data_IF_420737945220
#
_entry.id   IF_420737945220
#
_cell.length_a   1.000
_cell.length_b   1.000
_cell.length_c   1.000
_cell.angle_alpha   90.00
_cell.angle_beta   90.00
_cell.angle_gamma   90.00
#
_symmetry.space_group_name_H-M   'P 1'
#
loop_
_entity.id
_entity.type
_entity.pdbx_description
1 polymer ?
#
# COMPACT_ATOMS: atom_id res chain seq x y z
N UNK A 1 9.22 -12.46 8.42
CA UNK A 1 8.28 -11.52 8.40
C UNK A 1 7.21 -11.11 10.01
N UNK A 2 6.89 -12.25 9.94
CA UNK A 2 5.97 -12.46 11.39
C UNK A 2 6.64 -13.01 12.52
N UNK A 3 6.58 -12.36 13.33
CA UNK A 3 7.30 -12.76 14.41
C UNK A 3 7.72 -12.19 16.10
N UNK A 4 7.43 -12.37 16.97
CA UNK A 4 7.42 -12.08 18.14
C UNK A 4 9.16 -11.67 19.29
N UNK A 5 8.25 -11.10 20.37
CA UNK A 5 9.64 -10.68 21.00
C UNK A 5 10.09 -11.31 22.34
N UNK A 6 11.36 -11.31 22.98
CA UNK A 6 11.20 -12.33 24.06
C UNK A 6 12.40 -11.59 24.92
N UNK A 7 13.11 -12.27 25.96
CA UNK A 7 14.13 -11.39 26.95
C UNK A 7 13.22 -10.14 27.45
N UNK A 8 13.80 -9.55 28.72
CA UNK A 8 13.76 -8.51 29.22
C UNK A 8 14.06 -7.55 28.38
N UNK A 9 12.49 -6.47 28.56
CA UNK A 9 12.46 -5.13 27.51
C UNK A 9 12.00 -5.63 26.05
N UNK A 10 12.03 -7.25 25.52
CA UNK A 10 11.88 -7.48 24.37
C UNK A 10 13.11 -7.92 23.29
N UNK A 11 14.38 -8.01 23.99
CA UNK A 11 15.79 -7.90 23.41
C UNK A 11 15.65 -8.54 22.06
N UNK A 12 14.90 -9.94 21.73
CA UNK A 12 15.08 -10.77 21.04
C UNK A 12 13.74 -11.15 20.33
N UNK A 13 14.33 -11.42 19.17
CA UNK A 13 12.94 -11.52 18.32
C UNK A 13 13.63 -12.86 18.28
N UNK A 14 11.77 -13.55 18.23
CA UNK A 14 12.02 -15.09 17.81
C UNK A 14 10.56 -15.62 17.06
N UNK A 15 11.41 -16.60 16.07
CA UNK A 15 9.89 -17.16 15.62
C UNK A 15 8.76 -17.63 15.61
N UNK A 16 7.95 -17.68 14.61
CA UNK A 16 6.40 -18.09 15.23
C UNK A 16 5.81 -18.98 13.93
N UNK A 17 5.23 -19.54 14.28
CA UNK A 17 4.38 -21.14 13.53
C UNK A 17 3.09 -20.56 12.86
N UNK A 18 3.26 -19.06 12.07
CA UNK A 18 2.66 -18.15 11.19
C UNK A 18 1.61 -17.22 12.40
N UNK A 19 0.40 -16.98 11.67
CA UNK A 19 -0.66 -15.99 12.27
C UNK A 19 -1.98 -16.81 12.07
N UNK A 20 -2.80 -16.49 12.83
CA UNK A 20 -4.72 -16.56 12.88
C UNK A 20 -5.08 -15.14 12.77
N UNK A 21 -6.17 -15.01 11.29
CA UNK A 21 -6.56 -13.74 11.17
C UNK A 21 -8.08 -14.48 10.98
N UNK A 22 -9.12 -13.26 10.57
CA UNK A 22 -10.13 -13.69 10.09
C UNK A 22 -10.52 -12.61 9.07
N UNK A 23 -10.76 -13.02 7.84
CA UNK A 23 -11.41 -12.30 6.93
C UNK A 23 -12.79 -11.91 6.39
N UNK A 24 -13.01 -10.78 6.36
CA UNK A 24 -14.74 -9.50 6.53
C UNK A 24 -14.37 -9.48 4.76
N UNK A 25 -15.37 -9.71 3.89
CA UNK A 25 -15.06 -8.53 2.48
C UNK A 25 -16.56 -7.47 2.63
N UNK A 26 -16.28 -6.67 1.80
CA UNK A 26 -17.10 -5.64 1.75
C UNK A 26 -17.26 -4.88 0.43
N UNK A 27 -18.45 -4.71 0.16
CA UNK A 27 -19.00 -4.43 -1.26
C UNK A 27 -18.50 -3.15 -1.42
N UNK A 28 -18.65 -2.18 -0.51
CA UNK A 28 -18.98 -0.82 -0.45
C UNK A 28 -18.78 -0.25 0.36
N UNK A 29 -18.68 1.06 0.12
CA UNK A 29 -17.78 2.67 1.06
C UNK A 29 -19.35 3.22 2.14
N UNK A 30 -18.88 3.84 2.88
CA UNK A 30 -19.91 4.22 3.67
C UNK A 30 -20.72 5.61 2.67
N UNK A 31 -19.70 5.62 1.99
CA UNK A 31 -21.06 6.47 1.13
C UNK A 31 -22.00 5.64 0.16
N UNK A 32 -21.94 3.99 -0.23
CA UNK A 32 -22.72 3.53 -0.34
C UNK A 32 -21.37 3.06 -1.97
N UNK A 33 -20.82 3.63 -2.84
CA UNK A 33 -20.01 3.59 -3.82
C UNK A 33 -19.07 2.56 -3.58
N UNK A 34 -19.13 1.57 -5.12
CA UNK A 34 -18.48 0.27 -5.01
C UNK A 34 -17.21 0.59 -4.58
N UNK A 35 -16.77 -0.40 -3.10
CA UNK A 35 -15.50 -0.22 -3.17
C UNK A 35 -15.21 -1.62 -2.41
N UNK A 36 -14.96 -2.10 -3.14
CA UNK A 36 -14.17 -3.90 -2.77
C UNK A 36 -13.08 -3.75 -1.75
N UNK A 37 -13.41 -4.15 -0.35
CA UNK A 37 -12.20 -4.30 0.63
C UNK A 37 -12.44 -5.21 1.72
N UNK A 38 -11.19 -6.09 1.89
CA UNK A 38 -11.17 -6.76 2.95
C UNK A 38 -10.55 -6.99 3.99
N UNK A 39 -11.08 -6.66 4.87
CA UNK A 39 -10.80 -6.43 6.78
C UNK A 39 -9.92 -7.59 6.79
N UNK A 40 -9.20 -7.67 6.51
CA UNK A 40 -8.13 -9.08 7.39
C UNK A 40 -7.70 -8.74 9.02
N UNK A 41 -8.55 -9.41 9.83
CA UNK A 41 -8.13 -9.10 11.03
C UNK A 41 -7.39 -9.88 11.46
N UNK A 42 -6.06 -9.46 12.33
CA UNK A 42 -5.21 -10.82 12.43
C UNK A 42 -4.96 -10.40 14.14
N UNK A 43 -5.45 -11.70 14.75
CA UNK A 43 -5.57 -12.02 16.11
C UNK A 43 -3.75 -11.04 16.51
N UNK A 44 -3.77 -10.83 18.03
CA UNK A 44 -2.59 -10.60 18.61
C UNK A 44 -2.41 -11.80 19.48
N UNK A 45 -2.32 -12.81 19.00
CA UNK A 45 -2.04 -13.89 19.31
C UNK A 45 -0.90 -14.86 18.32
N UNK A 46 0.10 -15.45 18.50
CA UNK A 46 0.85 -16.22 17.32
C UNK A 46 1.76 -17.23 18.68
N UNK A 47 1.67 -18.34 17.81
CA UNK A 47 2.59 -19.47 18.55
C UNK A 47 3.89 -19.41 18.35
N UNK A 48 4.98 -19.13 19.55
CA UNK A 48 6.25 -19.50 19.36
C UNK A 48 6.99 -20.93 18.78
N UNK A 49 7.56 -20.68 17.79
CA UNK A 49 8.12 -22.07 17.41
C UNK A 49 9.04 -23.16 18.15
N UNK A 50 10.27 -22.40 19.09
CA UNK A 50 10.95 -22.86 19.76
C UNK A 50 10.08 -24.23 21.10
N UNK A 51 9.21 -23.33 21.48
CA UNK A 51 8.12 -23.64 22.61
C UNK A 51 6.45 -23.95 22.57
N UNK A 52 6.50 -23.45 21.46
CA UNK A 52 5.00 -23.90 20.91
C UNK A 52 3.88 -22.87 22.25
N UNK A 53 4.27 -21.96 22.52
CA UNK A 53 3.76 -21.35 23.45
C UNK A 53 3.09 -19.73 22.93
N UNK A 54 2.00 -19.66 23.24
CA UNK A 54 1.01 -18.39 22.58
C UNK A 54 1.57 -17.81 23.46
N UNK A 55 2.46 -16.46 22.64
CA UNK A 55 3.02 -15.06 22.85
C UNK A 55 2.40 -14.02 22.27
N UNK A 56 2.20 -12.85 22.55
CA UNK A 56 1.94 -11.70 21.69
C UNK A 56 2.59 -11.25 20.52
N UNK A 57 1.67 -11.11 19.32
CA UNK A 57 2.76 -10.92 17.73
C UNK A 57 3.75 -9.50 18.11
N UNK A 58 4.96 -9.13 17.72
CA UNK A 58 5.45 -8.06 17.55
C UNK A 58 4.66 -7.22 16.20
N UNK A 59 3.66 -6.59 16.90
CA UNK A 59 2.84 -5.53 16.18
C UNK A 59 4.14 -4.30 15.30
N UNK A 60 4.89 -3.82 16.31
CA UNK A 60 5.74 -2.73 15.90
C UNK A 60 6.33 -3.49 14.56
N UNK A 61 7.00 -4.49 14.91
CA UNK A 61 8.14 -4.73 13.40
C UNK A 61 7.21 -5.13 12.39
N UNK A 62 5.73 -5.62 12.39
CA UNK A 62 4.56 -5.80 11.03
C UNK A 62 4.34 -4.57 10.81
N UNK A 63 3.96 -3.43 11.41
CA UNK A 63 3.89 -1.93 11.45
C UNK A 63 4.84 -1.07 10.53
N UNK A 64 6.11 -1.82 10.48
CA UNK A 64 7.05 -1.69 10.11
C UNK A 64 7.44 -1.50 8.63
N UNK A 65 6.66 -2.61 7.55
CA UNK A 65 6.37 -3.22 6.80
C UNK A 65 4.97 -3.08 5.72
N UNK A 66 4.15 -2.36 6.82
CA UNK A 66 2.92 -2.13 6.28
C UNK A 66 2.38 -1.17 4.79
N UNK A 67 3.79 -0.06 4.58
CA UNK A 67 3.96 -0.20 3.24
C UNK A 67 4.48 -1.25 2.24
N UNK A 68 5.09 -1.62 2.53
CA UNK A 68 5.52 -2.84 1.68
C UNK A 68 4.73 -4.27 1.04
N UNK A 69 3.67 -4.08 2.05
CA UNK A 69 2.69 -5.23 1.74
C UNK A 69 1.52 -4.37 0.96
N UNK A 70 1.44 -3.40 1.20
CA UNK A 70 0.37 -2.45 0.53
C UNK A 70 0.54 -2.79 -0.61
N UNK A 71 2.22 -2.16 -1.01
CA UNK A 71 2.35 -2.10 -2.55
C UNK A 71 2.43 -3.05 -3.14
N UNK A 72 2.68 -4.21 -2.11
CA UNK A 72 2.84 -5.71 -2.44
C UNK A 72 1.51 -6.62 -3.36
N UNK A 73 0.30 -5.63 -1.97
CA UNK A 73 -1.24 -5.97 -2.68
C UNK A 73 -1.66 -5.62 -4.00
N UNK A 74 -0.81 -4.20 -3.98
CA UNK A 74 -1.32 -3.21 -5.50
C UNK A 74 -0.73 -3.84 -6.35
N UNK A 75 0.17 -4.61 -6.54
CA UNK A 75 0.99 -5.58 -7.74
C UNK A 75 0.20 -6.53 -8.11
N UNK A 76 -0.22 -7.91 -6.73
CA UNK A 76 -0.67 -8.95 -7.09
C UNK A 76 -1.89 -8.65 -7.29
N UNK A 77 -2.58 -8.00 -7.06
CA UNK A 77 -4.13 -7.65 -7.78
C UNK A 77 -4.05 -7.54 -9.01
N UNK A 78 -3.62 -6.74 -9.64
CA UNK A 78 -3.43 -6.44 -10.64
C UNK A 78 -2.53 -7.27 -11.89
N UNK A 79 -1.63 -8.16 -11.68
CA UNK A 79 -1.45 -9.53 -11.94
C UNK A 79 -2.90 -10.45 -12.11
N UNK A 80 -3.26 -10.42 -10.99
CA UNK A 80 -4.32 -11.41 -10.84
C UNK A 80 -5.58 -10.96 -11.72
N UNK A 81 -5.79 -9.73 -11.92
CA UNK A 81 -6.81 -9.61 -12.82
C UNK A 81 -6.14 -9.20 -14.34
N UNK A 82 -5.18 -9.27 -14.62
CA UNK A 82 -4.47 -9.54 -16.02
C UNK A 82 -4.66 -10.95 -16.10
N UNK A 83 -4.81 -11.54 -15.10
CA UNK A 83 -4.42 -12.98 -15.75
C UNK A 83 -5.60 -13.64 -16.00
N UNK A 84 -6.66 -13.11 -14.91
CA UNK A 84 -8.40 -13.99 -14.67
C UNK A 84 -9.08 -13.53 -15.87
N UNK A 85 -9.14 -11.80 -15.77
CA UNK A 85 -10.16 -11.39 -17.01
C UNK A 85 -9.11 -10.47 -17.84
N UNK A 86 -7.56 -10.25 -18.03
CA UNK A 86 -7.36 -9.39 -18.90
C UNK A 86 -7.24 -8.16 -19.30
N UNK A 87 -7.15 -7.96 -17.89
CA UNK A 87 -7.26 -6.42 -17.33
C UNK A 87 -5.59 -5.65 -17.69
N UNK A 88 -5.66 -4.50 -18.36
CA UNK A 88 -4.27 -3.73 -18.36
C UNK A 88 -4.63 -2.96 -17.81
N UNK A 89 -3.20 -2.32 -17.19
CA UNK A 89 -3.41 -1.45 -16.08
C UNK A 89 -2.44 -0.61 -16.59
N UNK A 90 -2.59 0.99 -16.76
CA UNK A 90 -2.52 2.46 -17.35
C UNK A 90 -1.47 3.33 -16.07
N UNK A 91 -0.80 4.13 -16.11
CA UNK A 91 -0.27 5.09 -15.35
C UNK A 91 -1.16 6.36 -15.55
N UNK A 92 -2.39 6.94 -14.74
CA UNK A 92 -2.61 8.43 -14.87
C UNK A 92 -1.81 8.94 -14.19
N UNK A 93 -1.24 10.50 -15.17
CA UNK A 93 -1.34 11.31 -14.04
C UNK A 93 -2.04 12.20 -13.79
N UNK A 94 -2.25 12.95 -12.77
CA UNK A 94 -3.31 13.68 -12.40
C UNK A 94 -2.84 14.86 -12.90
N UNK A 95 -3.53 15.41 -14.48
CA UNK A 95 -3.15 16.40 -14.90
C UNK A 95 -4.26 17.69 -14.49
N UNK A 96 -4.67 17.39 -13.47
CA UNK A 96 -5.72 18.57 -13.01
C UNK A 96 -4.25 18.86 -11.28
N UNK A 97 -3.22 18.33 -11.41
CA UNK A 97 -2.72 19.09 -10.15
C UNK A 97 -1.79 20.32 -11.15
N UNK A 98 -2.82 21.94 -10.57
CA UNK A 98 -2.53 22.68 -11.27
C UNK A 98 -1.01 23.14 -11.46
N UNK A 99 -0.40 23.56 -13.10
CA UNK A 99 0.91 23.94 -13.06
C UNK A 99 1.51 24.21 -11.94
N UNK A 100 0.44 25.57 -11.59
CA UNK A 100 0.67 26.95 -10.85
C UNK A 100 1.30 26.33 -9.51
N UNK A 101 0.89 25.06 -9.29
CA UNK A 101 1.23 24.50 -7.87
C UNK A 101 2.21 23.87 -7.64
N UNK A 102 2.76 22.90 -9.01
CA UNK A 102 4.24 22.38 -9.12
C UNK A 102 5.53 23.93 -9.35
N UNK A 103 5.21 25.02 -10.20
CA UNK A 103 5.93 25.95 -10.20
C UNK A 103 6.02 26.40 -8.26
N UNK A 104 4.87 26.79 -7.82
CA UNK A 104 5.15 27.47 -6.27
C UNK A 104 5.64 25.84 -5.72
N UNK A 105 5.58 24.76 -5.66
CA UNK A 105 6.66 23.74 -4.96
C UNK A 105 8.07 23.80 -5.57
N UNK A 106 8.23 24.04 -6.57
CA UNK A 106 9.58 24.21 -7.02
C UNK A 106 10.36 25.85 -6.92
N UNK A 107 9.64 26.53 -6.12
CA UNK A 107 9.87 28.07 -6.29
C UNK A 107 10.47 28.26 -4.40
N UNK A 108 9.50 27.74 -3.47
CA UNK A 108 9.72 27.60 -2.63
C UNK A 108 11.06 26.38 -2.04
N UNK A 109 11.97 27.22 -1.24
CA UNK A 109 13.01 26.51 -1.24
C UNK A 109 12.96 25.00 0.00
N UNK A 110 11.60 25.34 0.36
CA UNK A 110 11.55 24.39 1.09
C UNK A 110 11.88 22.73 0.90
N UNK A 111 12.56 21.80 1.39
CA UNK A 111 12.05 20.76 0.59
C UNK A 111 11.06 19.64 1.71
N UNK A 112 9.63 20.19 0.96
CA UNK A 112 8.81 19.64 0.97
C UNK A 112 9.09 17.94 0.65
N UNK A 113 8.62 17.19 1.45
CA UNK A 113 8.64 15.79 1.26
C UNK A 113 7.12 15.19 0.48
N UNK A 114 6.81 16.48 -0.11
CA UNK A 114 5.47 16.22 -0.72
C UNK A 114 5.87 15.63 -2.38
N UNK A 115 6.29 14.11 -2.40
CA UNK A 115 7.17 13.41 -3.38
C UNK A 115 6.11 12.77 -4.65
N UNK A 116 6.00 14.04 -5.41
CA UNK A 116 5.16 13.87 -6.42
C UNK A 116 3.75 13.01 -6.50
N UNK A 117 2.71 13.29 -7.40
CA UNK A 117 1.26 12.74 -7.79
C UNK A 117 2.42 11.14 -8.05
N UNK A 118 2.01 10.39 -7.29
CA UNK A 118 2.76 8.81 -7.40
C UNK A 118 1.80 8.64 -8.93
N UNK A 119 2.01 8.14 -9.79
CA UNK A 119 1.22 8.67 -10.83
C UNK A 119 0.06 7.29 -10.36
N UNK A 120 -1.34 7.29 -10.63
CA UNK A 120 -2.55 6.45 -10.54
C UNK A 120 -2.57 5.67 -11.44
N UNK A 121 -2.31 4.59 -10.99
CA UNK A 121 -2.35 3.05 -11.54
C UNK A 121 -3.57 2.83 -11.67
N UNK A 122 -4.47 2.57 -12.66
CA UNK A 122 -5.82 2.63 -12.93
C UNK A 122 -5.92 1.37 -13.68
N UNK A 123 -7.18 0.78 -13.96
CA UNK A 123 -7.51 -0.42 -15.26
C UNK A 123 -7.86 0.26 -16.62
N UNK A 124 -6.81 0.23 -17.30
CA UNK A 124 -7.11 1.09 -18.43
C UNK A 124 -9.08 0.58 -19.22
N UNK A 125 -9.45 0.83 -19.68
CA UNK A 125 -10.87 1.05 -20.55
C UNK A 125 -11.83 1.21 -19.23
N UNK A 126 -11.38 1.59 -17.80
CA UNK A 126 -12.10 2.15 -16.82
C UNK A 126 -12.25 3.95 -16.97
N UNK A 127 -13.27 4.80 -17.49
CA UNK A 127 -12.94 6.18 -17.56
C UNK A 127 -12.91 7.00 -16.01
N UNK A 128 -11.78 8.23 -16.14
CA UNK A 128 -11.81 8.81 -14.92
C UNK A 128 -13.11 9.20 -14.37
N UNK A 129 -13.83 9.77 -15.04
CA UNK A 129 -15.44 10.16 -14.86
C UNK A 129 -16.34 9.03 -14.17
N UNK A 130 -16.07 8.20 -14.71
CA UNK A 130 -16.54 7.14 -13.86
C UNK A 130 -15.76 6.43 -12.17
N UNK A 131 -14.42 6.70 -12.19
CA UNK A 131 -13.96 6.78 -11.06
C UNK A 131 -14.44 7.95 -9.90
N UNK A 132 -14.47 8.84 -10.56
CA UNK A 132 -14.98 10.67 -9.97
C UNK A 132 -16.16 10.38 -9.27
N UNK A 133 -17.39 9.66 -10.19
CA UNK A 133 -18.66 9.60 -9.82
C UNK A 133 -18.48 8.52 -8.54
N UNK A 134 -17.85 7.96 -8.53
CA UNK A 134 -17.84 6.78 -7.39
C UNK A 134 -16.78 6.81 -6.40
N UNK A 135 -16.45 8.20 -6.09
CA UNK A 135 -15.19 8.70 -5.35
C UNK A 135 -15.55 9.56 -4.20
N UNK A 136 -16.99 9.81 -4.14
CA UNK A 136 -17.89 10.87 -3.53
C UNK A 136 -17.34 11.12 -2.23
N UNK A 137 -17.16 10.25 -1.64
CA UNK A 137 -16.66 10.19 -0.08
C UNK A 137 -15.53 10.57 -0.07
N UNK A 138 -14.35 10.23 -0.73
CA UNK A 138 -13.19 10.87 -0.74
C UNK A 138 -12.88 12.15 -1.11
N UNK A 139 -13.65 12.93 -2.37
CA UNK A 139 -14.18 14.05 -2.39
C UNK A 139 -14.81 14.82 -1.62
N UNK A 140 -15.52 14.32 -0.55
CA UNK A 140 -15.98 15.18 0.36
C UNK A 140 -14.83 15.29 1.75
N UNK A 141 -14.32 14.29 2.12
CA UNK A 141 -13.14 14.67 3.20
C UNK A 141 -12.00 15.17 2.36
N UNK A 142 -11.38 15.20 1.24
CA UNK A 142 -10.27 16.28 0.42
C UNK A 142 -11.07 17.84 0.72
N UNK A 143 -12.17 17.70 0.30
CA UNK A 143 -12.97 19.39 0.61
C UNK A 143 -12.60 20.10 1.95
N UNK A 144 -12.80 18.85 3.12
CA UNK A 144 -12.79 19.51 4.35
C UNK A 144 -11.67 19.61 4.47
N UNK A 145 -10.60 18.73 4.05
CA UNK A 145 -9.10 18.84 4.91
C UNK A 145 -8.80 19.86 4.06
N UNK A 146 -9.22 20.51 2.72
CA UNK A 146 -8.36 22.10 2.11
C UNK A 146 -8.82 22.74 3.62
N UNK A 147 -10.33 23.01 3.47
CA UNK A 147 -11.25 23.95 4.38
C UNK A 147 -10.18 23.74 5.55
N UNK A 148 -9.81 22.79 6.42
CA UNK A 148 -9.48 22.94 7.79
C UNK A 148 -7.77 23.55 7.72
N UNK A 149 -6.90 23.21 6.29
CA UNK A 149 -5.81 23.66 6.09
C UNK A 149 -5.99 25.15 5.99
N UNK A 150 -6.52 25.38 5.65
CA UNK A 150 -7.10 27.05 5.18
C UNK A 150 -6.96 27.79 6.56
N UNK A 151 -8.24 27.71 7.14
CA UNK A 151 -8.39 27.58 8.87
C UNK A 151 -6.95 27.70 9.28
N UNK A 152 -6.15 26.72 9.45
CA UNK A 152 -5.11 26.82 9.90
C UNK A 152 -4.38 27.68 9.74
N UNK A 153 -3.82 27.56 8.19
CA UNK A 153 -3.13 29.03 7.64
C UNK A 153 -3.30 29.81 8.39
N UNK A 154 -4.59 30.55 8.26
CA UNK A 154 -5.29 31.86 8.75
C UNK A 154 -4.69 32.16 10.26
N UNK A 155 -5.17 30.80 11.02
CA UNK A 155 -4.88 30.98 12.11
C UNK A 155 -3.64 31.39 12.92
N UNK A 156 -2.34 30.48 12.26
CA UNK A 156 -1.18 30.31 12.73
C UNK A 156 -0.49 31.06 11.92
N UNK A 157 -0.87 31.07 10.35
CA UNK A 157 0.09 32.45 9.51
C UNK A 157 1.13 31.86 8.77
N UNK A 158 1.12 30.31 9.27
CA UNK A 158 2.07 29.34 8.00
C UNK A 158 1.08 27.80 8.08
N UNK A 159 1.79 27.08 6.45
CA UNK A 159 1.23 25.99 6.44
C UNK A 159 1.07 24.72 7.62
N UNK A 160 0.31 24.14 7.70
CA UNK A 160 0.59 23.01 8.29
C UNK A 160 1.97 21.75 7.90
N UNK A 161 2.69 21.39 8.70
CA UNK A 161 3.42 20.28 8.68
C UNK A 161 2.95 19.12 8.05
N UNK A 162 3.58 17.89 7.24
CA UNK A 162 3.04 16.52 7.00
C UNK A 162 2.26 16.12 8.05
N UNK A 163 2.51 16.20 9.44
CA UNK A 163 2.41 15.47 9.95
C UNK A 163 1.39 16.41 10.95
N UNK A 164 0.74 17.32 10.83
CA UNK A 164 -0.13 18.09 11.19
C UNK A 164 -1.84 18.01 10.18
N UNK A 165 -1.12 17.96 8.56
CA UNK A 165 -1.92 17.19 7.38
C UNK A 165 -2.98 16.10 7.79
N UNK A 166 -2.14 15.27 8.19
CA UNK A 166 -2.24 14.11 8.76
C UNK A 166 -3.04 13.79 10.04
N UNK A 167 -3.13 15.02 11.16
CA UNK A 167 -4.34 14.92 11.46
C UNK A 167 -5.32 15.77 11.02
N UNK A 168 -4.71 16.21 10.69
CA UNK A 168 -6.42 17.22 9.40
C UNK A 168 -7.10 16.39 8.63
N UNK A 169 -6.46 15.56 8.10
CA UNK A 169 -6.98 14.63 7.23
C UNK A 169 -7.85 13.79 7.80
N UNK A 170 -7.18 13.30 9.22
CA UNK A 170 -8.25 12.18 10.17
C UNK A 170 -9.19 12.72 10.64
N UNK A 171 -9.36 14.35 11.27
CA UNK A 171 -10.33 15.05 11.55
C UNK A 171 -11.37 14.87 10.29
N UNK A 172 -10.44 15.21 9.18
CA UNK A 172 -12.24 15.44 7.99
C UNK A 172 -12.99 13.88 7.83
N UNK A 173 -11.80 13.43 7.97
CA UNK A 173 -12.54 11.76 7.94
C UNK A 173 -13.57 11.22 8.88
N UNK A 174 -13.42 12.36 10.18
CA UNK A 174 -14.43 11.74 11.25
C UNK A 174 -15.23 12.72 11.28
N UNK A 175 -15.48 13.69 10.48
CA UNK A 175 -16.49 15.01 10.28
C UNK A 175 -17.22 14.26 9.64
N UNK A 176 -17.02 14.09 8.26
CA UNK A 176 -17.48 13.08 7.16
C UNK A 176 -18.34 12.34 7.18
N UNK A 177 -18.20 11.69 8.20
CA UNK A 177 -18.93 10.12 8.64
C UNK A 177 -20.17 10.17 8.53
N UNK A 178 -20.97 9.34 7.73
CA UNK A 178 -22.44 9.85 7.79
C UNK A 178 -23.11 8.32 8.86
N UNK A 179 -24.31 8.89 9.33
CA UNK A 179 -24.78 7.94 9.87
C UNK A 179 -25.27 6.86 9.65
N UNK A 180 -24.86 5.88 10.09
CA UNK A 180 -25.04 4.39 9.65
C UNK A 180 -26.38 3.76 9.27
N UNK A 181 -27.47 4.49 8.97
CA UNK A 181 -28.80 4.17 9.44
C UNK A 181 -29.59 4.21 7.63
N UNK A 182 -28.79 4.39 6.89
CA UNK A 182 -29.18 4.18 5.34
C UNK A 182 -29.25 3.33 4.51
N UNK A 183 -27.89 2.81 4.35
CA UNK A 183 -27.35 1.67 3.81
C UNK A 183 -26.90 0.11 4.40
N UNK A 184 -26.86 0.26 5.47
CA UNK A 184 -26.71 -0.89 6.19
C UNK A 184 -28.07 -2.20 5.59
N UNK A 185 -28.72 -2.10 4.97
CA UNK A 185 -30.02 -3.18 4.91
C UNK A 185 -30.31 -3.68 3.56
N UNK A 186 -29.25 -2.63 2.46
CA UNK A 186 -29.50 -2.93 0.94
C UNK A 186 -28.14 -4.09 0.37
N UNK A 187 -29.11 -5.05 0.02
CA UNK A 187 -28.36 -6.17 -0.86
C UNK A 187 -27.48 -5.81 -1.80
N UNK A 188 -26.84 -7.09 -2.41
CA UNK A 188 -25.55 -6.94 -2.75
C UNK A 188 -26.50 -6.41 -4.56
N UNK A 189 -27.54 -6.87 -4.89
CA UNK A 189 -28.02 -6.98 -6.10
C UNK A 189 -28.44 -5.17 -6.57
N UNK A 190 -28.98 -5.14 -5.67
CA UNK A 190 -29.89 -3.42 -4.75
C UNK A 190 -28.83 -2.59 -5.33
N UNK A 191 -27.76 -3.17 -4.73
CA UNK A 191 -26.43 -2.22 -5.05
C UNK A 191 -25.71 -1.58 -5.99
N UNK A 192 -25.86 -3.09 -6.84
CA UNK A 192 -25.29 -3.13 -8.08
C UNK A 192 -26.70 -2.61 -9.17
N UNK A 193 -27.84 -2.54 -8.99
CA UNK A 193 -29.11 -2.06 -9.99
C UNK A 193 -28.47 -0.13 -9.39
N UNK A 194 -28.46 -0.04 -8.64
CA UNK A 194 -28.08 1.67 -8.07
C UNK A 194 -26.63 2.10 -8.86
N UNK A 195 -25.60 1.26 -9.08
CA UNK A 195 -24.32 1.47 -9.40
C UNK A 195 -24.56 1.50 -10.85
N UNK A 196 -25.37 0.59 -11.66
CA UNK A 196 -25.55 0.37 -12.82
C UNK A 196 -26.18 1.68 -13.32
N UNK A 197 -27.54 2.17 -12.82
CA UNK A 197 -28.11 3.56 -13.03
C UNK A 197 -27.11 4.94 -13.02
N UNK A 198 -26.60 4.80 -11.52
CA UNK A 198 -25.45 5.92 -11.73
C UNK A 198 -24.65 5.83 -12.64
N UNK A 199 -24.22 4.75 -13.33
CA UNK A 199 -23.25 4.88 -14.36
C UNK A 199 -23.53 5.42 -16.03
N UNK A 200 -25.00 4.97 -16.01
CA UNK A 200 -25.94 5.70 -16.82
C UNK A 200 -26.17 7.41 -16.86
N UNK A 201 -26.21 7.67 -15.51
CA UNK A 201 -26.43 8.77 -15.25
C UNK A 201 -25.16 10.00 -15.33
N UNK A 202 -24.38 9.26 -15.49
CA UNK A 202 -23.12 9.44 -15.44
C UNK A 202 -22.72 9.88 -17.28
N UNK A 203 -23.79 9.26 -18.08
CA UNK A 203 -23.54 9.24 -19.54
C UNK A 203 -22.55 8.31 -19.93
N UNK A 204 -22.49 7.23 -18.94
CA UNK A 204 -21.77 5.98 -19.74
C UNK A 204 -22.75 4.80 -19.79
N UNK A 205 -22.10 3.86 -20.43
CA UNK A 205 -22.90 2.53 -20.36
C UNK A 205 -21.75 1.09 -19.45
N UNK A 206 -22.50 0.96 -18.63
CA UNK A 206 -21.91 0.07 -17.68
C UNK A 206 -21.08 -1.43 -18.92
N UNK A 207 -22.04 -1.40 -20.46
CA UNK A 207 -21.91 -2.82 -20.79
C UNK A 207 -20.61 -2.62 -21.47
N UNK A 208 -20.35 -1.59 -22.30
CA UNK A 208 -19.05 -0.86 -23.04
C UNK A 208 -17.72 -0.52 -22.13
N UNK A 209 -18.10 -0.21 -20.90
CA UNK A 209 -16.90 0.19 -19.71
C UNK A 209 -16.49 -1.67 -19.67
N UNK A 210 -17.23 -2.20 -19.47
CA UNK A 210 -16.64 -3.89 -19.35
C UNK A 210 -16.03 -4.61 -20.14
N UNK A 211 -16.47 -4.01 -21.25
CA UNK A 211 -16.17 -4.56 -22.98
C UNK A 211 -14.65 -3.80 -23.02
N UNK A 212 -14.99 -2.54 -22.86
CA UNK A 212 -13.24 -1.90 -23.12
C UNK A 212 -12.29 -2.54 -21.81
N UNK A 213 -12.76 -2.50 -20.26
CA UNK A 213 -11.40 -2.60 -19.30
C UNK A 213 -10.92 -4.46 -19.58
N UNK A 214 -11.94 -5.14 -20.16
CA UNK A 214 -11.62 -6.74 -19.95
C UNK A 214 -11.21 -7.96 -21.47
N UNK A 215 -10.64 -9.02 -21.19
CA UNK A 215 -10.50 -10.00 -22.15
C UNK A 215 -9.16 -9.25 -23.30
N UNK A 216 -8.47 -8.37 -22.96
CA UNK A 216 -7.29 -8.32 -23.92
C UNK A 216 -6.17 -9.14 -23.09
N UNK A 217 -5.21 -9.04 -24.06
CA UNK A 217 -4.65 -9.95 -24.61
C UNK A 217 -3.02 -9.10 -23.14
N UNK A 218 -2.43 -10.12 -22.72
CA UNK A 218 -1.62 -9.57 -21.17
C UNK A 218 -0.48 -10.18 -21.44
N UNK A 219 0.77 -9.60 -21.73
CA UNK A 219 1.91 -10.42 -21.62
C UNK A 219 2.35 -10.24 -20.20
N UNK A 220 3.07 -11.59 -19.73
CA UNK A 220 3.77 -11.22 -18.35
C UNK A 220 4.98 -12.04 -18.77
N UNK A 221 5.47 -11.71 -17.52
CA UNK A 221 7.38 -12.07 -17.45
C UNK A 221 7.37 -12.80 -16.14
N UNK A 222 8.52 -13.37 -16.26
CA UNK A 222 8.97 -14.72 -15.01
C UNK A 222 10.25 -13.83 -14.97
N UNK A 223 11.34 -14.26 -13.41
CA UNK A 223 12.28 -13.72 -12.99
C UNK A 223 13.22 -14.17 -14.10
N UNK A 224 13.37 -15.40 -14.89
CA UNK A 224 13.77 -16.02 -15.23
C UNK A 224 14.24 -14.93 -16.78
N UNK A 225 13.17 -14.41 -17.14
CA UNK A 225 13.13 -13.79 -18.32
C UNK A 225 13.72 -12.27 -18.51
N UNK A 226 14.12 -11.83 -17.02
CA UNK A 226 14.93 -10.83 -17.18
C UNK A 226 16.29 -11.17 -16.75
N UNK A 227 17.12 -10.41 -17.89
CA UNK A 227 18.37 -10.23 -18.05
C UNK A 227 19.02 -9.55 -16.86
N UNK A 228 20.70 -10.04 -16.39
CA UNK A 228 20.75 -9.28 -15.63
C UNK A 228 21.04 -7.53 -15.97
N UNK A 229 21.48 -7.37 -17.14
CA UNK A 229 21.25 -5.81 -17.36
C UNK A 229 20.24 -5.18 -17.38
N UNK A 230 19.33 -5.82 -17.32
CA UNK A 230 17.35 -5.36 -16.78
C UNK A 230 17.74 -5.26 -15.21
N UNK A 231 17.74 -6.01 -14.28
CA UNK A 231 17.59 -6.34 -13.38
C UNK A 231 18.76 -5.23 -12.53
N UNK A 232 20.25 -5.02 -13.04
CA UNK A 232 20.93 -3.97 -12.88
C UNK A 232 20.18 -2.58 -13.19
N UNK A 233 19.60 -2.23 -14.13
CA UNK A 233 18.69 -0.81 -14.54
C UNK A 233 17.77 -0.73 -13.48
N UNK A 234 16.62 -1.88 -13.14
CA UNK A 234 15.40 -1.31 -12.10
C UNK A 234 16.15 -1.37 -10.79
N UNK A 235 17.10 -2.06 -10.30
CA UNK A 235 17.57 -1.88 -9.46
C UNK A 235 17.88 -0.42 -8.84
N UNK A 236 18.70 0.68 -9.85
CA UNK A 236 19.16 1.49 -9.79
C UNK A 236 18.10 2.60 -9.83
N UNK A 237 16.98 2.24 -10.79
CA UNK A 237 15.27 3.51 -10.17
C UNK A 237 15.04 3.15 -9.16
N UNK A 238 14.54 1.86 -8.84
CA UNK A 238 14.79 0.87 -6.88
C UNK A 238 15.49 1.76 -5.67
N UNK A 239 16.28 2.00 -6.00
CA UNK A 239 17.40 3.06 -5.60
C UNK A 239 17.31 4.17 -4.97
N UNK A 240 16.98 5.07 -6.02
CA UNK A 240 16.38 6.29 -7.14
C UNK A 240 15.34 6.54 -5.55
N UNK A 241 14.25 5.77 -5.82
CA UNK A 241 12.68 5.52 -5.75
C UNK A 241 12.90 5.80 -4.22
N UNK A 242 13.64 4.93 -3.50
CA UNK A 242 13.74 4.66 -1.95
C UNK A 242 14.96 5.92 -1.28
N UNK A 243 15.69 6.35 -2.06
CA UNK A 243 16.41 7.51 -1.64
C UNK A 243 15.55 8.69 -1.96
N UNK A 244 14.65 9.31 -2.73
CA UNK A 244 14.08 10.63 -2.79
C UNK A 244 13.09 10.21 -1.47
N UNK A 245 12.57 9.09 -1.23
CA UNK A 245 11.59 8.92 -0.25
C UNK A 245 11.97 9.08 1.26
N UNK A 246 13.22 8.90 1.60
CA UNK A 246 14.21 8.36 2.97
C UNK A 246 15.41 8.67 2.67
N UNK A 247 16.02 9.83 3.96
CA UNK A 247 17.38 9.71 3.78
C UNK A 247 17.95 8.26 4.45
N UNK A 248 17.19 7.72 5.23
CA UNK A 248 16.89 6.28 5.83
C UNK A 248 16.50 5.14 4.96
N UNK A 249 17.00 3.87 4.87
CA UNK A 249 15.70 2.80 4.18
C UNK A 249 15.97 1.36 5.35
N UNK A 250 14.62 0.88 5.19
CA UNK A 250 15.43 -0.23 5.18
C UNK A 250 15.16 -1.58 4.09
N UNK A 251 15.17 -3.06 4.40
CA UNK A 251 14.97 -4.12 2.71
C UNK A 251 13.63 -3.58 2.65
N UNK A 252 11.98 -3.32 4.05
CA UNK A 252 10.77 -3.27 3.66
C UNK A 252 10.64 -1.74 2.63
N UNK A 253 11.15 -0.83 3.37
CA UNK A 253 11.28 0.44 1.94
C UNK A 253 11.47 0.14 0.83
N UNK A 254 12.93 -0.31 0.58
CA UNK A 254 13.41 -1.02 -1.15
C UNK A 254 12.63 -1.91 -2.00
N UNK A 255 12.02 -2.60 -0.80
CA UNK A 255 10.85 -3.48 -1.27
C UNK A 255 9.56 -2.65 -1.80
N UNK A 256 9.05 -1.88 -1.05
CA UNK A 256 7.60 -0.73 -1.52
C UNK A 256 8.12 -0.33 -2.49
N UNK A 257 9.59 0.58 -3.08
CA UNK A 257 10.16 1.22 -3.84
C UNK A 257 10.02 0.33 -5.15
N UNK A 258 10.62 -0.73 -5.21
CA UNK A 258 10.68 -2.06 -5.94
C UNK A 258 9.43 -2.29 -6.61
N UNK A 259 8.56 -2.36 -5.84
CA UNK A 259 6.71 -3.39 -6.21
C UNK A 259 6.54 -1.72 -7.03
N UNK A 260 6.12 -0.45 -6.73
CA UNK A 260 6.44 0.60 -7.67
C UNK A 260 7.01 1.19 -8.92
N UNK A 261 8.07 0.31 -8.66
CA UNK A 261 8.97 0.57 -9.86
C UNK A 261 8.37 -0.44 -11.26
N UNK A 262 7.90 -1.70 -10.83
CA UNK A 262 7.43 -2.94 -11.13
C UNK A 262 5.92 -2.69 -11.72
N UNK A 263 5.02 -1.49 -10.78
CA UNK A 263 4.06 -1.29 -11.01
C UNK A 263 2.91 -1.90 -12.09
N UNK A 264 3.46 -1.67 -13.54
CA UNK A 264 3.11 -1.95 -14.83
C UNK A 264 3.56 -3.21 -15.14
N UNK A 265 4.48 -3.87 -14.42
CA UNK A 265 5.21 -5.29 -15.47
C UNK A 265 4.58 -6.24 -14.33
N UNK A 266 3.75 -7.12 -15.44
CA UNK A 266 2.90 -8.29 -15.09
C UNK A 266 3.98 -9.80 -14.97
N UNK A 267 3.36 -10.39 -13.75
CA UNK A 267 4.15 -11.56 -13.55
C UNK A 267 2.91 -12.39 -13.70
N UNK A 268 3.04 -13.78 -13.80
CA UNK A 268 2.16 -14.91 -13.69
C UNK A 268 3.32 -16.23 -13.22
N UNK A 269 3.10 -16.75 -12.41
CA UNK A 269 2.04 -16.77 -11.00
C UNK A 269 2.58 -15.96 -10.33
N UNK A 270 2.07 -15.37 -8.94
CA UNK A 270 2.33 -14.88 -8.07
C UNK A 270 3.80 -14.93 -7.36
N UNK A 271 4.23 -16.48 -7.87
CA UNK A 271 5.51 -16.99 -7.18
C UNK A 271 6.84 -16.45 -7.99
N UNK A 272 6.42 -15.68 -9.42
CA UNK A 272 7.27 -15.19 -10.02
C UNK A 272 7.23 -13.74 -9.41
N UNK A 273 6.19 -13.17 -9.38
CA UNK A 273 6.76 -11.82 -8.95
C UNK A 273 7.53 -11.60 -7.33
N UNK A 274 7.21 -12.48 -6.66
CA UNK A 274 8.30 -12.34 -5.27
C UNK A 274 9.59 -12.65 -5.54
N UNK A 275 9.89 -13.42 -6.13
CA UNK A 275 11.32 -14.01 -6.69
C UNK A 275 11.73 -12.63 -7.20
N UNK A 276 10.98 -12.04 -8.50
CA UNK A 276 11.37 -11.13 -9.34
C UNK A 276 12.09 -9.68 -8.68
N UNK A 277 10.89 -9.71 -7.10
CA UNK A 277 10.93 -8.66 -6.31
C UNK A 277 11.96 -8.50 -5.71
N UNK A 278 12.53 -9.75 -5.17
CA UNK A 278 13.05 -9.96 -3.89
C UNK A 278 14.26 -10.19 -4.33
N UNK A 279 14.80 -10.58 -5.97
CA UNK A 279 15.99 -10.42 -6.58
C UNK A 279 16.77 -8.60 -6.76
N UNK A 280 16.12 -8.15 -7.28
CA UNK A 280 15.67 -6.94 -7.44
C UNK A 280 16.60 -6.07 -5.80
N UNK A 281 15.13 -6.35 -5.01
CA UNK A 281 15.69 -5.67 -4.16
C UNK A 281 16.87 -6.21 -3.15
N UNK A 282 17.53 -7.26 -3.25
CA UNK A 282 18.73 -7.78 -3.00
C UNK A 282 19.89 -7.12 -3.55
N UNK A 283 19.66 -7.41 -5.26
CA UNK A 283 20.26 -6.22 -6.55
C UNK A 283 20.56 -4.65 -5.61
N UNK A 284 19.62 -3.76 -5.13
CA UNK A 284 19.21 -2.65 -5.01
C UNK A 284 20.09 -2.74 -3.62
N UNK A 285 20.09 -3.74 -2.46
CA UNK A 285 20.64 -3.49 -1.14
C UNK A 285 22.12 -3.93 -1.06
N UNK A 286 22.66 -4.38 -2.09
CA UNK A 286 23.97 -4.54 -2.62
C UNK A 286 25.10 -3.46 -2.66
N UNK A 287 23.93 -2.38 -3.55
CA UNK A 287 24.79 -1.10 -3.68
C UNK A 287 24.45 -0.34 -2.56
N UNK A 288 23.80 -0.10 -1.56
CA UNK A 288 23.25 0.35 -0.63
C UNK A 288 24.47 0.75 0.84
N UNK A 289 25.27 1.75 1.10
CA UNK A 289 25.78 1.49 2.58
C UNK A 289 24.95 1.48 4.04
N UNK A 290 25.48 0.29 4.54
CA UNK A 290 24.77 -0.47 5.93
C UNK A 290 25.29 0.28 6.89
N UNK A 291 24.07 1.37 7.62
CA UNK A 291 24.46 2.37 8.71
C UNK A 291 24.91 1.20 10.31
N UNK A 292 24.41 0.39 10.39
CA UNK A 292 24.88 -0.35 11.35
C UNK A 292 24.83 -1.76 11.08
N UNK A 293 25.95 -2.14 10.68
CA UNK A 293 26.24 -3.65 10.32
C UNK A 293 26.68 -4.61 11.50
N UNK A 294 26.64 -3.83 13.16
CA UNK A 294 26.70 -4.77 13.41
C UNK A 294 25.79 -4.44 15.06
N UNK A 295 24.53 -3.92 14.92
CA UNK A 295 23.78 -3.99 15.43
C UNK A 295 22.88 -5.22 16.16
N UNK A 296 22.99 -5.81 15.04
CA UNK A 296 22.06 -7.72 15.47
C UNK A 296 22.86 -8.65 14.76
N UNK A 297 23.90 -8.88 15.67
CA UNK A 297 24.47 -10.62 15.50
C UNK A 297 23.92 -11.27 16.20
N UNK A 298 23.93 -12.73 15.82
CA UNK A 298 23.42 -13.29 16.14
C UNK A 298 24.38 -14.00 17.26
N UNK A 299 24.34 -14.82 18.31
CA UNK A 299 25.79 -15.66 18.50
C UNK A 299 26.18 -16.46 17.78
N UNK A 300 27.59 -16.86 17.65
CA UNK A 300 27.88 -17.66 17.13
C UNK A 300 27.67 -19.68 18.12
N UNK A 301 26.39 -19.92 17.57
CA UNK A 301 26.26 -20.78 18.69
C UNK A 301 24.60 -21.30 18.63
N UNK A 302 24.21 -22.14 19.26
CA UNK A 302 22.50 -22.66 19.43
C UNK A 302 22.42 -21.56 20.39
N UNK A 303 21.19 -20.76 19.60
CA UNK A 303 20.71 -19.74 20.55
C UNK A 303 20.04 -20.17 21.92
N UNK A 304 20.47 -20.56 23.19
CA UNK A 304 19.87 -20.40 24.46
C UNK A 304 19.83 -19.39 25.17
N UNK A 305 19.82 -17.96 24.46
CA UNK A 305 19.42 -16.71 24.97
C UNK A 305 17.97 -16.98 25.68
N UNK A 306 16.98 -17.80 24.68
CA UNK A 306 15.57 -18.00 25.28
C UNK A 306 15.72 -19.38 26.19
N UNK A 307 16.73 -19.39 26.63
CA UNK A 307 16.44 -21.09 27.62
C UNK A 307 17.10 -20.66 28.86
N UNK A 308 16.26 -19.84 29.87
CA UNK A 308 16.83 -19.96 31.06
C UNK A 308 15.87 -20.21 31.84
N UNK A 309 15.83 -21.42 32.29
CA UNK A 309 15.76 -22.13 33.59
C UNK A 309 13.99 -22.66 33.23
N UNK A 310 13.40 -23.01 32.49
CA UNK A 310 12.31 -23.62 32.07
C UNK A 310 10.95 -23.08 32.59
N UNK A 311 11.49 -21.29 32.28
CA UNK A 311 10.80 -20.19 32.49
C UNK A 311 10.69 -18.96 31.32
N UNK A 312 10.23 -19.51 30.05
CA UNK A 312 10.30 -18.08 29.17
C UNK A 312 10.27 -16.98 29.20
N UNK A 313 11.18 -16.24 29.37
CA UNK A 313 11.36 -14.63 29.70
C UNK A 313 10.88 -14.16 28.19
#
# INVERSE_FOLDING_TARGET
>A
MVQSRAGHGGVAHVAVNGVIASAFDHWDSRAGDPQLHTHLVIANRVQRASDGHWVTLDSQALYKHVVAVSEMYNSLILDRLAADVGTVAESRSDLDVDIQQLIESAVSDETSTDHEPANRVELSGVPDQLIEEFSSRSITIEARADELINEYTETYGHRPTPREVLIIRQRATLENRPDKNTIEHTTLPEKMQWWRQRTHLAGLDPETVVRNAVGHHVRTVTSEMVTPDIIEQISQWTLTDASQRRTTFTRANVRASAERVLRLVRCAPADDRHALVDHIVSTTLDKAVALTPTRSRLPEGPDNSVNLRDRSV
#
